data_IF_649182245512
#
_entry.id   IF_649182245512
#
_cell.length_a   1.000
_cell.length_b   1.000
_cell.length_c   1.000
_cell.angle_alpha   90.00
_cell.angle_beta   90.00
_cell.angle_gamma   90.00
#
_symmetry.space_group_name_H-M   'P 1'
#
loop_
_entity.id
_entity.type
_entity.pdbx_description
1 polymer ?
#
# COMPACT_ATOMS: atom_id res chain seq x y z
N UNK A 1 6.19 -9.04 0.87
CA UNK A 1 4.77 -7.97 1.99
C UNK A 1 5.45 -7.15 2.75
N UNK A 2 5.58 -8.65 4.35
CA UNK A 2 6.37 -7.90 5.80
C UNK A 2 7.42 -6.67 5.37
N UNK A 3 8.25 -7.57 4.62
CA UNK A 3 8.84 -6.50 4.16
C UNK A 3 9.40 -4.94 3.56
N UNK A 4 8.27 -4.99 2.55
CA UNK A 4 7.65 -4.13 2.47
C UNK A 4 7.04 -3.01 3.88
N UNK A 5 6.12 -3.90 4.25
CA UNK A 5 5.95 -2.80 5.46
C UNK A 5 6.77 -2.35 6.20
N UNK A 6 7.67 -3.51 6.37
CA UNK A 6 9.18 -2.56 7.25
C UNK A 6 9.69 -1.85 6.68
N UNK A 7 10.13 -1.93 5.35
CA UNK A 7 10.40 -0.67 4.45
C UNK A 7 9.91 0.62 4.99
N UNK A 8 7.75 0.64 4.68
CA UNK A 8 7.49 1.76 5.12
C UNK A 8 7.58 2.23 6.49
N UNK A 9 7.71 1.55 7.28
CA UNK A 9 7.82 1.90 8.74
C UNK A 9 9.85 2.22 8.91
N UNK A 10 10.28 1.93 8.47
CA UNK A 10 12.13 2.04 8.52
C UNK A 10 12.19 3.26 8.02
N UNK A 11 11.16 3.83 6.76
CA UNK A 11 11.68 5.24 5.98
C UNK A 11 11.19 6.08 6.79
N UNK A 12 9.39 6.06 7.25
CA UNK A 12 8.84 6.92 8.41
C UNK A 12 10.14 7.51 9.38
N UNK A 13 11.42 6.72 9.74
CA UNK A 13 12.05 6.89 10.72
C UNK A 13 13.29 7.77 10.30
N UNK A 14 13.38 7.32 8.79
CA UNK A 14 14.92 7.80 8.42
C UNK A 14 14.69 9.36 8.08
N UNK A 15 15.35 10.38 8.53
CA UNK A 15 15.40 11.63 7.65
C UNK A 15 16.08 11.80 6.63
N UNK A 16 16.95 10.72 6.70
CA UNK A 16 17.84 10.86 5.06
C UNK A 16 16.88 10.53 3.50
N UNK A 17 15.57 10.51 3.68
CA UNK A 17 14.23 10.33 2.65
C UNK A 17 14.02 11.55 2.60
N UNK A 18 14.87 12.56 2.91
CA UNK A 18 14.54 14.10 2.13
C UNK A 18 14.74 14.29 1.03
N UNK A 19 14.70 13.30 -0.08
CA UNK A 19 14.93 13.49 -1.65
C UNK A 19 13.25 12.89 -1.71
N UNK A 20 12.66 13.74 -2.24
CA UNK A 20 11.34 13.50 -2.76
C UNK A 20 11.04 12.52 -3.62
N UNK A 21 12.12 12.20 -4.91
CA UNK A 21 12.49 11.10 -5.52
C UNK A 21 11.89 9.36 -4.87
N UNK A 22 12.94 9.74 -3.26
CA UNK A 22 12.70 8.72 -3.14
C UNK A 22 11.19 8.52 -2.17
N UNK A 23 10.81 9.35 -1.66
CA UNK A 23 9.80 9.39 -1.24
C UNK A 23 8.34 8.78 -2.70
N UNK A 24 8.58 10.03 -3.48
CA UNK A 24 8.08 8.94 -4.64
C UNK A 24 8.03 7.76 -5.01
N UNK A 25 9.39 7.32 -5.41
CA UNK A 25 9.68 5.53 -5.31
C UNK A 25 8.55 4.63 -4.22
N UNK A 26 8.58 4.95 -3.05
CA UNK A 26 8.19 4.34 -2.16
C UNK A 26 6.46 4.42 -1.91
N UNK A 27 5.99 5.48 -2.45
CA UNK A 27 4.76 5.43 -3.00
C UNK A 27 4.33 4.76 -3.87
N UNK A 28 4.92 4.87 -5.03
CA UNK A 28 5.26 3.47 -6.46
C UNK A 28 5.07 2.55 -5.93
N UNK A 29 6.14 2.14 -5.14
CA UNK A 29 6.13 0.95 -4.57
C UNK A 29 4.72 -0.28 -3.70
N UNK A 30 4.51 1.32 -3.10
CA UNK A 30 2.99 0.92 -2.42
C UNK A 30 1.86 0.44 -3.31
N UNK A 31 2.14 1.48 -4.11
CA UNK A 31 0.15 1.29 -5.18
C UNK A 31 0.56 0.32 -6.18
N UNK A 32 1.61 -0.34 -6.17
CA UNK A 32 1.96 -1.58 -6.81
C UNK A 32 1.63 -2.67 -6.19
N UNK A 33 2.43 -2.54 -4.73
CA UNK A 33 1.85 -3.91 -3.96
C UNK A 33 0.45 -3.73 -3.56
N UNK A 34 -0.43 -2.35 -3.67
CA UNK A 34 -2.07 -2.80 -3.08
C UNK A 34 -2.54 -3.48 -4.81
N UNK A 35 -1.75 -2.88 -5.70
CA UNK A 35 -2.30 -3.81 -7.12
C UNK A 35 -2.02 -5.08 -7.41
N UNK A 36 -0.92 -5.49 -7.13
CA UNK A 36 -1.05 -7.27 -6.61
C UNK A 36 -1.55 -7.83 -5.87
N UNK A 37 -1.89 -7.02 -4.72
CA UNK A 37 -3.09 -8.18 -3.91
C UNK A 37 -4.41 -8.01 -4.51
N UNK A 38 -4.71 -6.98 -5.13
CA UNK A 38 -6.26 -7.12 -5.75
C UNK A 38 -6.23 -8.07 -6.80
N UNK A 39 -5.25 -8.05 -7.68
CA UNK A 39 -5.14 -9.40 -8.35
C UNK A 39 -5.18 -11.06 -7.66
N UNK A 40 -5.10 -11.28 -6.77
CA UNK A 40 -5.00 -11.96 -6.16
C UNK A 40 -6.96 -12.50 -5.21
N UNK A 41 -7.45 -11.55 -4.82
CA UNK A 41 -8.61 -11.20 -4.49
C UNK A 41 -9.16 -11.91 -5.81
N UNK A 42 -9.19 -11.88 -6.92
CA UNK A 42 -9.88 -12.22 -8.36
C UNK A 42 -10.21 -13.24 -8.49
N UNK A 43 -9.31 -14.26 -7.84
CA UNK A 43 -9.33 -15.74 -8.65
C UNK A 43 -10.16 -16.91 -8.25
N UNK A 44 -11.34 -16.77 -8.04
CA UNK A 44 -12.48 -17.80 -7.58
C UNK A 44 -13.16 -17.45 -8.01
N UNK A 45 -14.03 -16.33 -8.45
CA UNK A 45 -15.34 -16.38 -9.12
C UNK A 45 -15.51 -15.09 -10.15
N UNK A 46 -15.04 -15.15 -11.41
CA UNK A 46 -15.22 -13.87 -12.24
C UNK A 46 -15.45 -12.46 -11.77
N UNK A 47 -15.15 -11.87 -10.47
CA UNK A 47 -15.55 -10.87 -9.56
C UNK A 47 -14.09 -10.09 -9.58
N UNK A 48 -14.75 -9.03 -10.27
CA UNK A 48 -13.94 -7.95 -10.57
C UNK A 48 -13.23 -7.97 -9.18
N UNK A 49 -12.31 -7.30 -9.15
CA UNK A 49 -11.72 -6.25 -7.44
C UNK A 49 -12.84 -5.79 -7.05
N UNK A 50 -12.90 -5.96 -5.29
CA UNK A 50 -13.74 -4.58 -4.58
C UNK A 50 -13.46 -3.23 -5.49
N UNK A 51 -14.61 -2.76 -5.89
CA UNK A 51 -14.17 -1.48 -6.73
C UNK A 51 -14.03 -0.53 -5.63
N UNK A 52 -14.46 -0.63 -4.02
CA UNK A 52 -13.60 0.35 -3.50
C UNK A 52 -12.43 0.29 -3.52
N UNK A 53 -11.56 -0.86 -3.67
CA UNK A 53 -9.89 -0.89 -3.43
C UNK A 53 -9.51 -0.41 -4.70
N UNK A 54 -9.78 -1.00 -5.79
CA UNK A 54 -9.27 0.03 -7.32
C UNK A 54 -9.39 1.39 -7.26
N UNK A 55 -10.49 1.55 -6.73
CA UNK A 55 -10.92 3.34 -6.67
C UNK A 55 -9.64 3.95 -5.60
N UNK A 56 -9.23 3.10 -4.73
CA UNK A 56 -8.32 3.92 -3.37
C UNK A 56 -7.11 3.26 -3.87
N UNK A 57 -6.53 2.72 -4.72
CA UNK A 57 -5.38 2.45 -5.83
C UNK A 57 -5.08 3.44 -6.40
N UNK A 58 -6.25 3.82 -7.17
CA UNK A 58 -5.78 5.29 -7.89
C UNK A 58 -6.20 6.48 -7.51
N UNK A 59 -6.69 6.66 -6.51
CA UNK A 59 -6.57 8.01 -5.71
C UNK A 59 -5.13 8.19 -5.16
N UNK A 60 -4.76 7.07 -4.62
CA UNK A 60 -3.10 7.24 -4.41
C UNK A 60 -1.95 7.64 -5.04
N UNK A 61 -2.57 6.94 -6.43
CA UNK A 61 -1.45 6.81 -7.44
C UNK A 61 -1.85 8.46 -7.82
N UNK A 62 -3.25 9.18 -8.00
CA UNK A 62 -3.21 10.20 -8.30
C UNK A 62 -2.38 11.56 -7.54
N UNK A 63 -2.09 10.78 -6.13
CA UNK A 63 -1.68 11.73 -5.03
C UNK A 63 -0.46 11.39 -4.78
N UNK A 64 -0.08 10.81 -5.49
CA UNK A 64 1.56 9.97 -5.09
C UNK A 64 2.61 11.58 -5.37
N UNK A 65 2.34 12.32 -6.12
CA UNK A 65 3.71 13.57 -6.26
C UNK A 65 3.22 14.26 -5.42
N UNK A 66 2.07 14.95 -4.98
CA UNK A 66 1.08 15.95 -3.45
C UNK A 66 1.88 15.10 -2.02
N UNK A 67 1.84 13.73 -2.14
CA UNK A 67 2.26 12.72 -0.83
C UNK A 67 3.73 13.17 -1.02
N UNK A 68 4.87 13.08 -1.70
CA UNK A 68 5.96 13.31 -2.61
C UNK A 68 6.59 14.67 -1.42
N UNK A 69 5.85 15.59 -2.12
CA UNK A 69 6.12 17.16 -1.71
C UNK A 69 5.38 17.76 -0.57
N UNK A 70 4.64 16.67 0.24
CA UNK A 70 4.22 16.73 1.78
C UNK A 70 5.61 16.96 2.06
N UNK A 71 4.83 17.86 3.59
CA UNK A 71 6.20 18.24 4.73
C UNK A 71 6.22 16.76 5.61
N UNK A 72 7.69 16.79 6.33
CA UNK A 72 8.24 15.28 6.84
C UNK A 72 6.74 14.51 7.84
N UNK A 73 6.13 16.09 8.91
CA UNK A 73 5.05 15.26 9.25
C UNK A 73 3.90 14.27 8.91
N UNK A 74 3.29 15.09 7.81
CA UNK A 74 2.34 14.98 7.03
C UNK A 74 2.74 13.13 6.17
N UNK A 75 3.72 13.87 5.64
CA UNK A 75 4.17 12.07 4.42
C UNK A 75 4.77 10.93 5.59
N UNK A 76 5.19 10.95 7.21
CA UNK A 76 5.71 9.71 8.19
C UNK A 76 3.90 9.53 8.33
N UNK A 77 3.01 10.48 8.60
CA UNK A 77 1.63 9.97 9.01
C UNK A 77 0.83 9.43 7.43
N UNK A 78 1.22 9.92 6.41
CA UNK A 78 0.63 8.99 5.67
C UNK A 78 1.66 7.53 5.43
N UNK A 79 2.42 7.42 5.62
CA UNK A 79 3.24 6.20 5.32
C UNK A 79 2.74 5.60 6.33
N UNK A 80 2.47 5.57 7.56
CA UNK A 80 2.06 4.72 8.88
C UNK A 80 0.65 4.15 8.88
N UNK A 81 -0.28 4.99 7.87
CA UNK A 81 -1.63 4.78 7.58
C UNK A 81 -1.33 3.97 6.43
N UNK A 82 -0.41 4.37 5.29
CA UNK A 82 -0.70 3.32 4.04
C UNK A 82 -0.13 1.29 4.76
N UNK A 83 0.85 1.81 5.43
CA UNK A 83 1.42 0.41 6.80
C UNK A 83 0.54 -0.26 7.41
N UNK A 84 -0.49 0.28 7.82
CA UNK A 84 -1.55 -0.18 8.41
C UNK A 84 -2.89 -0.93 7.57
N UNK A 85 -2.85 -0.25 6.54
CA UNK A 85 -3.58 -0.43 5.32
C UNK A 85 -2.97 -1.92 4.44
N UNK A 86 -2.24 -2.26 4.41
CA UNK A 86 -1.23 -3.00 3.82
C UNK A 86 -1.30 -4.74 5.18
N UNK A 87 -0.52 -4.32 6.48
CA UNK A 87 -1.49 -4.85 7.55
C UNK A 87 -2.90 -6.06 7.30
N UNK A 88 -3.82 -4.69 7.32
CA UNK A 88 -5.30 -5.25 7.26
C UNK A 88 -5.09 -5.79 6.18
N UNK A 89 -5.18 -5.38 4.99
CA UNK A 89 -5.75 -6.52 3.37
C UNK A 89 -4.31 -7.91 3.58
N UNK A 90 -3.45 -7.73 4.00
CA UNK A 90 -2.78 -9.12 4.34
C UNK A 90 -3.33 -9.95 5.30
N UNK A 91 -4.00 -9.49 6.41
CA UNK A 91 -4.15 -10.32 7.33
C UNK A 91 -6.21 -10.85 6.23
N UNK A 92 -6.76 -10.21 6.19
CA UNK A 92 -7.94 -10.43 5.04
C UNK A 92 -7.32 -11.26 4.76
N UNK A 93 -6.51 -11.15 3.23
CA UNK A 93 -5.97 -12.33 2.35
C UNK A 93 -5.94 -13.59 3.17
N UNK A 94 -4.88 -13.73 4.11
CA UNK A 94 -4.24 -14.27 4.94
C UNK A 94 -5.98 -15.69 5.34
N UNK A 95 -6.50 -14.91 5.99
CA UNK A 95 -8.31 -15.28 6.67
C UNK A 95 -8.92 -15.95 5.13
N UNK A 96 -8.86 -14.93 4.35
CA UNK A 96 -9.81 -15.90 3.40
C UNK A 96 -9.16 -17.00 2.62
N UNK A 97 -8.02 -17.09 2.68
CA UNK A 97 -7.17 -18.42 1.87
C UNK A 97 -7.17 -19.64 2.90
N UNK A 98 -7.96 -19.34 4.54
CA UNK A 98 -7.52 -20.39 5.21
C UNK A 98 -8.87 -21.34 5.09
N UNK A 99 -9.94 -20.45 4.26
CA UNK A 99 -11.31 -21.03 3.79
C UNK A 99 -11.68 -21.29 2.64
N UNK A 100 -10.91 -21.17 1.88
CA UNK A 100 -10.51 -21.57 0.54
C UNK A 100 -10.23 -23.01 0.05
N UNK A 101 -9.77 -23.67 1.63
CA UNK A 101 -9.12 -24.92 1.24
C UNK A 101 -10.29 -25.94 1.44
N UNK A 102 -10.60 -26.89 0.34
CA UNK A 102 -12.25 -27.40 -0.12
C UNK A 102 -11.39 -27.80 -1.28
#
# INVERSE_FOLDING_TARGET
>A
MSDLVKELLHLSDDPAISHRESRRQLIDRFVHALTEMTTVFVSDDDRQPPIPVMRLIAMIEGMTSSIADADDTTFSAIVEELALLLRTLERHRQEMARFTVH
#
